data_IF_765739579073
#
_entry.id   IF_765739579073
#
_cell.length_a   1.000
_cell.length_b   1.000
_cell.length_c   1.000
_cell.angle_alpha   90.00
_cell.angle_beta   90.00
_cell.angle_gamma   90.00
#
_symmetry.space_group_name_H-M   'P 1'
#
loop_
_entity.id
_entity.type
_entity.pdbx_description
1 polymer ?
#
# COMPACT_ATOMS: atom_id res chain seq x y z
N UNK A 1 -21.96 -12.95 -14.36
CA UNK A 1 -21.45 -13.27 -12.47
C UNK A 1 -20.54 -14.13 -13.62
N UNK A 2 -19.42 -14.59 -12.30
CA UNK A 2 -18.26 -14.95 -13.07
C UNK A 2 -18.69 -16.12 -12.17
N UNK A 3 -18.86 -17.51 -12.69
CA UNK A 3 -18.76 -18.89 -11.83
C UNK A 3 -17.68 -19.09 -10.48
N UNK A 4 -18.34 -19.65 -10.01
CA UNK A 4 -17.12 -19.20 -8.98
C UNK A 4 -15.91 -20.71 -9.09
N UNK A 5 -16.12 -21.54 -9.82
CA UNK A 5 -15.28 -23.04 -9.85
C UNK A 5 -14.25 -22.02 -11.44
N UNK A 6 -14.23 -21.08 -11.78
CA UNK A 6 -13.11 -20.41 -12.54
C UNK A 6 -12.56 -19.47 -12.21
N UNK A 7 -12.82 -19.82 -10.80
CA UNK A 7 -11.40 -18.64 -10.36
C UNK A 7 -10.75 -19.74 -9.32
N UNK A 8 -9.08 -19.09 -9.39
CA UNK A 8 -7.87 -19.43 -9.44
C UNK A 8 -8.02 -19.37 -7.83
N UNK A 9 -7.65 -20.49 -7.27
CA UNK A 9 -6.99 -20.74 -6.07
C UNK A 9 -5.93 -20.02 -5.51
N UNK A 10 -5.67 -19.67 -4.34
CA UNK A 10 -4.19 -18.86 -4.08
C UNK A 10 -3.30 -19.64 -4.65
N UNK A 11 -2.91 -20.77 -4.52
CA UNK A 11 -1.70 -21.44 -5.10
C UNK A 11 -1.23 -20.97 -6.25
N UNK A 12 -2.62 -21.43 -7.24
CA UNK A 12 -2.66 -21.45 -8.31
C UNK A 12 -2.16 -19.39 -9.05
N UNK A 13 -3.22 -18.57 -8.15
CA UNK A 13 -2.35 -16.97 -8.41
C UNK A 13 -0.70 -16.91 -8.05
N UNK A 14 -0.77 -17.72 -7.43
CA UNK A 14 0.71 -17.36 -6.60
C UNK A 14 1.95 -18.11 -7.94
N UNK A 15 0.94 -19.80 -8.46
CA UNK A 15 2.15 -19.58 -9.16
C UNK A 15 2.06 -19.14 -10.57
N UNK A 16 1.13 -18.45 -10.72
CA UNK A 16 0.34 -17.44 -11.98
C UNK A 16 1.83 -16.18 -12.02
N UNK A 17 1.34 -15.50 -10.55
CA UNK A 17 1.97 -14.32 -10.52
C UNK A 17 3.56 -15.14 -10.50
N UNK A 18 4.49 -15.74 -10.00
CA UNK A 18 5.72 -16.39 -10.34
C UNK A 18 6.36 -16.46 -11.67
N UNK A 19 5.09 -16.82 -12.38
CA UNK A 19 5.16 -17.41 -14.01
C UNK A 19 5.44 -15.67 -14.81
N UNK A 20 4.72 -15.44 -14.41
CA UNK A 20 4.43 -13.77 -14.61
C UNK A 20 6.13 -12.75 -14.45
N UNK A 21 6.12 -12.88 -13.06
CA UNK A 21 7.15 -12.68 -12.54
C UNK A 21 8.83 -12.69 -13.54
N UNK A 22 8.76 -13.91 -13.74
CA UNK A 22 9.68 -14.35 -14.29
C UNK A 22 10.07 -13.98 -15.82
N UNK A 23 8.92 -14.02 -16.17
CA UNK A 23 8.81 -13.75 -17.76
C UNK A 23 8.75 -12.37 -17.84
N UNK A 24 8.76 -11.28 -17.11
CA UNK A 24 8.76 -9.83 -17.40
C UNK A 24 10.51 -9.58 -16.88
N UNK A 25 11.14 -10.02 -15.74
CA UNK A 25 12.75 -10.41 -15.47
C UNK A 25 13.44 -10.94 -16.76
N UNK A 26 12.97 -11.65 -17.55
CA UNK A 26 13.33 -12.48 -18.51
C UNK A 26 13.00 -11.51 -19.92
N UNK A 27 11.86 -10.65 -19.78
CA UNK A 27 12.04 -9.47 -20.77
C UNK A 27 12.94 -8.41 -20.43
N UNK A 28 13.62 -8.42 -19.53
CA UNK A 28 14.20 -7.30 -19.28
C UNK A 28 13.81 -6.00 -17.94
N UNK A 29 12.35 -6.04 -17.64
CA UNK A 29 12.02 -5.44 -16.55
C UNK A 29 12.13 -5.82 -14.99
N UNK A 30 12.55 -4.44 -14.26
CA UNK A 30 12.78 -4.59 -12.78
C UNK A 30 11.15 -4.99 -12.13
N UNK A 31 11.95 -5.70 -10.91
CA UNK A 31 10.46 -5.67 -10.07
C UNK A 31 10.44 -4.29 -9.26
N UNK A 32 9.61 -3.63 -9.49
CA UNK A 32 9.60 -2.19 -8.20
C UNK A 32 8.27 -2.41 -7.90
N UNK A 33 8.86 -1.87 -5.70
CA UNK A 33 7.88 -2.71 -4.97
C UNK A 33 7.18 -3.52 -5.04
N UNK A 34 5.89 -3.37 -4.36
CA UNK A 34 5.33 -4.59 -4.27
C UNK A 34 4.41 -5.27 -5.48
N UNK A 35 4.44 -4.52 -6.90
CA UNK A 35 3.46 -5.64 -7.84
C UNK A 35 3.41 -4.72 -9.03
N UNK A 36 4.65 -3.76 -9.35
CA UNK A 36 4.72 -3.19 -10.99
C UNK A 36 5.88 -3.70 -11.17
N UNK A 37 6.16 -3.21 -12.55
CA UNK A 37 7.37 -3.84 -12.97
C UNK A 37 7.57 -2.74 -14.12
N UNK A 38 9.04 -2.01 -14.12
CA UNK A 38 9.50 -0.99 -14.92
C UNK A 38 10.49 -1.65 -15.97
N UNK A 39 11.26 -1.21 -16.72
CA UNK A 39 12.06 -1.40 -17.77
C UNK A 39 13.27 -0.24 -17.44
N UNK A 40 14.22 -0.56 -16.92
CA UNK A 40 15.44 0.27 -16.99
C UNK A 40 15.56 1.49 -17.64
N UNK A 41 15.48 2.64 -17.17
CA UNK A 41 15.19 4.10 -17.79
C UNK A 41 13.92 4.65 -17.39
N UNK A 42 13.15 3.29 -17.33
CA UNK A 42 11.27 4.18 -16.81
C UNK A 42 11.94 5.10 -16.11
N UNK A 43 10.84 6.32 -15.64
CA UNK A 43 11.02 7.19 -14.54
C UNK A 43 10.75 6.48 -13.22
N UNK A 44 9.98 5.32 -13.04
CA UNK A 44 9.18 4.61 -11.44
C UNK A 44 10.93 4.22 -11.57
N UNK A 45 11.94 3.49 -12.35
CA UNK A 45 13.03 2.82 -12.18
C UNK A 45 13.81 3.36 -11.70
N UNK A 46 14.08 5.06 -12.29
CA UNK A 46 14.95 5.91 -11.94
C UNK A 46 15.02 6.39 -10.42
N UNK A 47 13.58 6.61 -10.14
CA UNK A 47 13.16 7.19 -9.13
C UNK A 47 13.34 6.01 -7.97
N UNK A 48 13.27 4.31 -7.96
CA UNK A 48 13.89 3.73 -7.10
C UNK A 48 14.98 3.69 -7.19
N UNK A 49 16.20 3.48 -8.02
CA UNK A 49 17.75 3.67 -7.92
C UNK A 49 17.90 5.11 -6.98
N UNK A 50 16.97 6.22 -7.16
CA UNK A 50 17.38 6.92 -6.25
C UNK A 50 16.88 7.22 -5.42
N UNK A 51 16.19 6.64 -4.54
CA UNK A 51 15.53 6.45 -3.44
C UNK A 51 14.18 7.55 -3.23
N UNK A 52 13.75 7.61 -4.70
CA UNK A 52 12.81 9.22 -4.78
C UNK A 52 11.19 8.44 -5.54
N UNK A 53 11.15 7.25 -4.87
CA UNK A 53 10.33 6.18 -5.42
C UNK A 53 9.32 6.91 -4.39
N UNK A 54 7.82 7.22 -4.37
CA UNK A 54 6.89 7.16 -3.69
C UNK A 54 5.82 6.28 -3.62
N UNK A 55 5.18 5.95 -2.68
CA UNK A 55 3.79 5.00 -3.14
C UNK A 55 2.17 5.61 -2.07
N UNK A 56 0.96 6.40 -2.99
CA UNK A 56 0.25 6.70 -2.34
C UNK A 56 -0.68 5.70 -2.89
N UNK A 57 -2.11 6.17 -2.61
CA UNK A 57 -3.33 5.29 -2.85
C UNK A 57 -3.61 4.82 -4.52
N UNK A 58 -3.00 5.84 -5.11
CA UNK A 58 -3.75 5.53 -6.65
C UNK A 58 -2.01 5.09 -7.48
N UNK A 59 -0.92 4.33 -6.70
CA UNK A 59 -0.12 3.90 -7.00
C UNK A 59 1.75 4.14 -7.03
N UNK A 60 1.92 3.54 -7.79
CA UNK A 60 3.77 4.12 -7.12
C UNK A 60 3.80 5.81 -8.05
N UNK A 61 4.55 6.70 -7.51
CA UNK A 61 4.58 7.88 -8.15
C UNK A 61 6.04 7.98 -7.80
N UNK A 62 6.49 9.38 -8.61
CA UNK A 62 8.00 9.83 -8.25
C UNK A 62 8.36 11.26 -7.76
N UNK A 63 6.60 11.85 -7.52
CA UNK A 63 6.52 13.05 -7.30
C UNK A 63 6.85 13.29 -5.88
N UNK A 64 7.41 14.00 -5.06
CA UNK A 64 7.25 14.25 -3.62
C UNK A 64 5.87 14.88 -2.96
N UNK A 65 4.77 14.76 -3.56
CA UNK A 65 4.01 15.51 -2.87
C UNK A 65 3.63 14.69 -1.79
N UNK A 66 3.23 15.43 -0.30
CA UNK A 66 2.38 14.99 0.40
C UNK A 66 1.18 14.84 1.24
N UNK A 67 0.69 15.60 0.11
CA UNK A 67 -0.69 15.88 0.01
C UNK A 67 -1.27 14.88 -1.28
N UNK A 68 -2.45 14.24 -1.43
CA UNK A 68 -3.26 14.24 -2.11
C UNK A 68 -4.35 14.63 -1.79
N UNK A 69 -5.13 15.35 -2.59
CA UNK A 69 -6.58 16.18 -2.53
C UNK A 69 -7.58 15.13 -3.67
N UNK A 70 -8.61 14.63 -3.07
CA UNK A 70 -9.71 13.56 -3.79
C UNK A 70 -10.38 14.84 -4.43
N UNK A 71 -10.89 15.18 -5.41
CA UNK A 71 -11.83 16.11 -6.09
C UNK A 71 -12.85 14.95 -6.63
N UNK A 72 -13.97 15.16 -6.36
CA UNK A 72 -15.60 14.83 -6.88
C UNK A 72 -15.61 13.56 -6.21
N UNK A 73 -16.92 12.48 -6.30
CA UNK A 73 -17.30 11.87 -5.62
C UNK A 73 -16.48 10.65 -5.08
N UNK A 74 -16.95 10.11 -3.79
CA UNK A 74 -16.16 9.37 -3.20
C UNK A 74 -14.58 9.09 -3.18
N UNK A 75 -13.87 9.96 -3.90
CA UNK A 75 -12.59 10.64 -3.65
C UNK A 75 -11.78 10.83 -2.25
N UNK A 76 -10.47 9.85 -2.40
CA UNK A 76 -10.06 9.97 -0.73
C UNK A 76 -9.09 10.94 -0.79
N UNK A 77 -8.79 12.26 0.03
CA UNK A 77 -7.38 13.09 0.36
C UNK A 77 -6.67 11.78 1.66
N UNK A 78 -5.36 12.17 1.39
CA UNK A 78 -4.68 11.77 2.26
C UNK A 78 -3.38 13.01 2.17
N UNK A 79 -3.43 13.61 3.92
CA UNK A 79 -2.62 14.44 4.15
C UNK A 79 -1.68 13.64 5.59
N UNK A 80 -0.88 14.60 5.87
CA UNK A 80 0.45 14.20 6.90
C UNK A 80 -0.64 13.30 8.16
N UNK A 81 -1.57 14.22 8.51
CA UNK A 81 -2.36 13.86 9.47
C UNK A 81 -4.12 13.58 9.56
N UNK A 82 -4.36 13.78 8.27
CA UNK A 82 -5.64 13.67 8.03
C UNK A 82 -6.02 12.22 6.84
N UNK A 83 -7.12 11.45 7.12
CA UNK A 83 -7.59 10.93 5.65
C UNK A 83 -8.54 11.19 5.41
N UNK A 84 -9.13 11.47 4.46
CA UNK A 84 -11.07 11.73 4.34
C UNK A 84 -11.46 11.07 3.25
N UNK A 85 -13.00 11.10 2.77
CA UNK A 85 -12.94 10.33 2.02
C UNK A 85 -14.68 11.41 1.53
N UNK A 86 -14.51 11.42 0.30
CA UNK A 86 -15.95 12.60 -0.30
C UNK A 86 -17.23 11.23 -0.33
N UNK A 87 -18.54 11.86 0.20
CA UNK A 87 -19.35 11.27 -0.19
C UNK A 87 -19.98 10.32 -1.80
N UNK A 88 -20.30 9.31 -1.35
CA UNK A 88 -20.14 8.56 -2.87
C UNK A 88 -21.45 8.45 -3.56
N UNK A 89 -22.77 8.61 -2.63
CA UNK A 89 -23.52 9.49 -3.49
C UNK A 89 -24.13 10.80 -3.72
N UNK A 90 -24.24 10.75 -5.30
CA UNK A 90 -24.07 12.26 -5.94
C UNK A 90 -25.08 12.85 -5.40
N UNK A 91 -26.27 12.57 -5.13
CA UNK A 91 -27.24 13.79 -4.71
C UNK A 91 -26.93 14.51 -3.23
N UNK A 92 -26.04 13.71 -2.27
CA UNK A 92 -25.91 13.91 -1.22
C UNK A 92 -24.11 14.62 -1.39
N UNK A 93 -23.73 14.34 -2.27
CA UNK A 93 -22.46 14.94 -2.53
C UNK A 93 -22.68 16.21 -3.41
N UNK A 94 -23.21 16.63 -4.29
CA UNK A 94 -23.89 17.92 -5.18
C UNK A 94 -24.55 18.88 -3.57
N UNK A 95 -25.57 18.25 -3.06
CA UNK A 95 -26.32 18.94 -2.11
C UNK A 95 -25.69 19.94 -1.02
N UNK A 96 -24.37 18.90 -1.07
CA UNK A 96 -22.71 20.06 0.09
C UNK A 96 -22.56 20.65 -0.35
N UNK A 97 -21.78 20.75 -1.71
CA UNK A 97 -21.57 21.32 -2.40
C UNK A 97 -22.50 22.89 -2.79
N UNK A 98 -23.63 22.54 -3.39
CA UNK A 98 -24.60 24.07 -3.15
C UNK A 98 -24.85 24.41 -2.11
N UNK A 99 -24.39 24.09 -0.70
CA UNK A 99 -24.23 24.81 0.47
C UNK A 99 -23.26 25.29 1.11
N UNK A 100 -22.34 25.22 -0.05
CA UNK A 100 -21.16 25.76 0.37
C UNK A 100 -20.27 25.05 1.74
N UNK A 101 -20.83 23.26 2.02
CA UNK A 101 -20.06 22.46 2.50
C UNK A 101 -19.07 21.62 1.93
N UNK A 102 -18.33 21.15 2.86
CA UNK A 102 -17.33 20.41 2.41
C UNK A 102 -17.54 19.03 2.01
N UNK A 103 -17.83 18.12 1.20
CA UNK A 103 -18.46 17.34 0.57
C UNK A 103 -18.22 15.44 1.31
N UNK A 104 -17.36 15.93 2.17
CA UNK A 104 -16.66 14.89 3.19
C UNK A 104 -17.19 14.05 3.75
N UNK A 105 -17.91 12.61 3.93
CA UNK A 105 -18.41 11.71 4.59
C UNK A 105 -18.30 10.97 5.92
N UNK A 106 -16.84 10.86 5.27
CA UNK A 106 -15.60 9.82 6.83
C UNK A 106 -14.01 10.53 6.65
N UNK A 107 -13.80 10.46 8.04
CA UNK A 107 -12.59 10.78 7.66
C UNK A 107 -11.57 10.37 9.60
N UNK A 108 -10.51 10.37 9.53
CA UNK A 108 -9.87 9.60 10.28
C UNK A 108 -8.85 10.24 10.33
N UNK A 109 -8.19 11.43 11.63
CA UNK A 109 -7.27 12.09 12.11
C UNK A 109 -6.15 11.10 12.72
N UNK A 110 -4.70 11.33 11.89
CA UNK A 110 -3.71 10.61 12.75
C UNK A 110 -3.37 11.16 14.09
N UNK A 111 -3.19 10.30 14.88
CA UNK A 111 -1.87 10.21 16.09
C UNK A 111 -0.43 10.38 15.73
N UNK A 112 0.34 10.85 16.27
CA UNK A 112 1.88 10.24 15.89
C UNK A 112 1.97 8.95 15.35
N UNK A 113 1.60 7.71 16.43
CA UNK A 113 1.71 6.25 15.92
C UNK A 113 1.45 5.97 14.85
N UNK A 114 -0.34 6.24 14.80
CA UNK A 114 -0.67 6.09 13.33
C UNK A 114 -0.02 6.51 11.97
N UNK A 115 0.35 7.63 11.68
CA UNK A 115 1.76 8.33 11.03
C UNK A 115 3.07 7.73 11.05
N UNK A 116 3.46 6.92 12.29
CA UNK A 116 4.72 6.23 11.84
C UNK A 116 4.82 5.04 11.44
N UNK A 117 3.18 4.15 11.65
CA UNK A 117 2.94 3.20 10.86
C UNK A 117 2.58 3.14 9.20
N UNK A 118 2.18 4.66 8.74
CA UNK A 118 1.69 4.88 8.07
C UNK A 118 3.27 4.54 6.67
N UNK A 119 4.02 5.46 7.77
CA UNK A 119 5.36 5.80 7.12
C UNK A 119 6.08 4.16 6.89
N UNK A 120 6.07 3.36 7.82
CA UNK A 120 6.75 2.00 7.86
C UNK A 120 5.79 1.15 6.79
N UNK A 121 4.68 1.53 6.75
CA UNK A 121 4.12 0.75 5.25
C UNK A 121 4.53 1.08 4.50
N UNK A 122 4.31 2.14 3.74
CA UNK A 122 5.33 2.60 2.99
C UNK A 122 6.60 2.82 2.50
N UNK A 123 7.45 2.55 3.46
CA UNK A 123 9.27 2.20 3.25
C UNK A 123 8.83 1.01 3.08
N UNK A 124 7.67 0.00 3.43
CA UNK A 124 7.81 -1.38 2.82
C UNK A 124 7.51 -2.05 1.33
N UNK A 125 6.42 -1.07 1.28
CA UNK A 125 6.10 -1.01 -0.12
C UNK A 125 6.80 -0.45 -0.91
N UNK A 126 7.82 0.78 -0.97
CA UNK A 126 8.96 0.82 -2.32
C UNK A 126 10.41 0.14 -1.60
N UNK A 127 10.53 0.43 -0.56
CA UNK A 127 11.73 -0.22 -0.50
C UNK A 127 12.36 -1.62 0.29
N UNK A 128 10.81 -2.20 0.29
CA UNK A 128 10.86 -3.61 0.90
C UNK A 128 11.48 -3.73 2.14
N UNK A 129 11.54 -2.77 3.00
CA UNK A 129 12.19 -2.76 4.20
C UNK A 129 11.74 -1.61 4.99
N UNK A 130 11.71 -1.31 6.94
CA UNK A 130 11.13 -0.28 7.37
C UNK A 130 11.68 -0.53 8.80
N UNK A 131 12.21 0.32 9.93
CA UNK A 131 12.42 0.34 10.72
C UNK A 131 11.67 -0.44 11.72
N UNK A 132 11.61 -1.56 12.77
CA UNK A 132 10.64 -2.12 13.87
C UNK A 132 9.90 -0.68 14.36
N UNK A 133 10.79 0.32 14.78
CA UNK A 133 9.79 1.22 15.29
C UNK A 133 8.72 1.87 14.68
N UNK A 134 8.66 2.04 13.56
CA UNK A 134 7.50 2.15 12.90
C UNK A 134 6.47 1.76 13.13
N UNK A 135 6.40 0.50 13.72
CA UNK A 135 5.40 -0.97 14.51
C UNK A 135 4.99 -1.03 15.50
N UNK A 136 4.61 0.59 16.17
CA UNK A 136 4.91 0.27 17.76
C UNK A 136 3.16 -0.45 18.05
N UNK A 137 2.02 -0.70 17.71
CA UNK A 137 1.01 -1.33 18.14
C UNK A 137 1.38 -2.43 18.38
N UNK A 138 0.89 -3.27 19.70
CA UNK A 138 0.89 -4.52 20.06
C UNK A 138 0.11 -5.46 18.67
N UNK A 139 -0.72 -5.21 18.04
CA UNK A 139 -1.11 -5.97 17.01
C UNK A 139 0.21 -6.03 16.05
N UNK A 140 0.66 -4.69 15.30
CA UNK A 140 1.38 -4.73 14.28
C UNK A 140 2.58 -5.95 14.93
N UNK A 141 2.87 -5.43 15.97
CA UNK A 141 3.98 -6.50 16.52
C UNK A 141 4.20 -7.97 16.45
N UNK A 142 2.06 -8.01 16.82
CA UNK A 142 2.15 -9.75 17.34
C UNK A 142 2.07 -10.30 15.13
N UNK A 143 1.44 -9.21 14.43
CA UNK A 143 1.43 -9.90 13.14
C UNK A 143 2.89 -9.61 12.36
N UNK A 144 3.84 -9.12 12.63
CA UNK A 144 5.16 -9.12 11.98
C UNK A 144 5.85 -10.35 12.80
N UNK A 145 5.97 -10.72 13.86
CA UNK A 145 6.26 -12.02 14.74
C UNK A 145 5.05 -13.28 13.73
N UNK A 146 4.33 -13.34 13.38
CA UNK A 146 3.92 -14.13 12.61
C UNK A 146 4.07 -14.38 11.57
N UNK A 147 4.49 -12.77 10.84
CA UNK A 147 5.05 -13.10 9.03
C UNK A 147 6.58 -13.35 9.31
N UNK A 148 7.23 -12.94 10.81
CA UNK A 148 8.82 -14.01 10.38
C UNK A 148 8.28 -15.40 10.39
N UNK A 149 7.51 -15.71 11.77
CA UNK A 149 7.96 -17.23 12.03
C UNK A 149 7.37 -17.87 10.54
N UNK A 150 6.76 -17.39 9.74
CA UNK A 150 6.09 -18.05 8.38
C UNK A 150 6.97 -17.43 7.50
N UNK A 151 8.30 -17.00 7.48
CA UNK A 151 9.40 -16.85 6.61
C UNK A 151 9.04 -15.64 5.66
N UNK A 152 8.06 -15.08 5.90
CA UNK A 152 7.63 -13.71 4.83
C UNK A 152 8.27 -12.37 5.30
N UNK A 153 8.57 -12.14 6.75
CA UNK A 153 9.53 -10.87 7.00
C UNK A 153 10.90 -11.67 7.91
N UNK A 154 12.16 -10.56 7.61
CA UNK A 154 13.53 -11.09 8.31
C UNK A 154 13.39 -9.68 9.22
N UNK A 155 13.78 -9.75 10.55
CA UNK A 155 14.01 -8.54 11.15
C UNK A 155 16.11 -9.12 11.35
N UNK A 156 16.54 -7.36 11.51
CA UNK A 156 18.01 -7.76 11.67
C UNK A 156 18.62 -6.05 12.09
N UNK A 157 18.88 -5.88 13.21
CA UNK A 157 19.44 -4.54 13.36
C UNK A 157 18.43 -3.76 13.30
N UNK A 158 17.28 -4.31 13.90
CA UNK A 158 15.92 -3.19 14.08
C UNK A 158 14.83 -2.91 13.04
N UNK A 159 15.46 -3.27 11.56
CA UNK A 159 15.04 -3.39 10.49
C UNK A 159 13.95 -4.62 10.07
N UNK A 160 12.66 -4.42 10.06
CA UNK A 160 11.99 -5.25 9.43
C UNK A 160 12.14 -5.14 7.90
N UNK A 161 12.31 -6.50 6.89
CA UNK A 161 12.47 -6.64 5.56
C UNK A 161 11.87 -7.55 5.24
N UNK A 162 11.38 -7.52 4.21
CA UNK A 162 10.67 -8.25 3.29
C UNK A 162 11.28 -9.44 2.51
N UNK A 163 11.21 -11.18 2.89
CA UNK A 163 12.18 -12.55 1.78
C UNK A 163 11.73 -11.76 0.88
N UNK A 164 12.31 -13.03 -0.36
CA UNK A 164 11.87 -13.36 -1.44
C UNK A 164 10.65 -14.16 -1.40
N UNK A 165 10.31 -14.79 -0.40
CA UNK A 165 9.12 -15.46 -0.30
C UNK A 165 8.33 -14.63 0.36
N UNK A 166 8.53 -13.59 1.23
CA UNK A 166 7.22 -12.53 1.48
C UNK A 166 7.09 -11.59 0.22
N UNK A 167 7.71 -11.64 -0.64
CA UNK A 167 7.66 -10.60 -2.01
C UNK A 167 7.06 -11.48 -2.58
N UNK A 168 6.78 -12.75 -2.93
CA UNK A 168 5.72 -13.31 -4.01
C UNK A 168 4.41 -13.06 -3.48
N UNK A 169 3.93 -13.05 -2.00
CA UNK A 169 3.18 -13.28 -0.78
C UNK A 169 2.84 -11.82 -0.36
N UNK A 170 2.99 -10.73 -0.97
CA UNK A 170 3.18 -9.20 -0.77
C UNK A 170 1.55 -9.06 -0.40
N UNK A 171 0.85 -9.34 -1.00
CA UNK A 171 -0.50 -8.83 -0.98
C UNK A 171 -0.76 -9.28 0.48
N UNK A 172 -0.29 -10.58 1.04
CA UNK A 172 -1.18 -10.95 1.79
C UNK A 172 -0.59 -10.32 3.36
N UNK A 173 0.81 -9.86 2.95
CA UNK A 173 1.88 -9.64 4.01
C UNK A 173 1.32 -8.23 4.24
N UNK A 174 0.76 -7.51 3.01
CA UNK A 174 0.39 -5.95 3.41
C UNK A 174 -1.00 -5.63 3.88
N UNK A 175 -1.75 -6.57 3.54
CA UNK A 175 -3.39 -6.96 4.03
C UNK A 175 -3.35 -6.90 5.98
N UNK A 176 -2.46 -7.99 6.03
CA UNK A 176 -2.15 -8.33 7.65
C UNK A 176 -1.49 -6.94 7.85
N UNK A 177 -0.96 -6.64 8.18
CA UNK A 177 -0.34 -5.00 8.74
C UNK A 177 -0.90 -4.00 8.26
N UNK A 178 -1.63 -4.13 7.61
CA UNK A 178 -2.55 -3.06 7.29
C UNK A 178 -4.30 -3.30 7.78
N UNK A 179 -4.73 -4.17 8.41
CA UNK A 179 -5.99 -4.67 8.86
C UNK A 179 -6.29 -3.77 10.07
N UNK A 180 -5.66 -3.57 10.87
CA UNK A 180 -5.80 -2.88 11.72
C UNK A 180 -5.83 -1.11 11.66
N UNK A 181 -5.39 -0.83 10.42
CA UNK A 181 -4.91 0.70 10.11
C UNK A 181 -6.24 1.51 9.77
N UNK A 182 -7.04 2.14 10.97
CA UNK A 182 -8.06 2.96 10.76
C UNK A 182 -8.66 3.79 9.68
N UNK A 183 -6.89 4.03 9.10
CA UNK A 183 -7.20 5.25 7.49
C UNK A 183 -7.04 4.20 6.22
N UNK A 184 -6.75 2.73 6.91
CA UNK A 184 -7.36 2.13 5.32
C UNK A 184 -8.40 1.56 5.43
N UNK A 185 -8.95 1.82 6.30
CA UNK A 185 -10.68 2.10 6.02
C UNK A 185 -11.64 2.91 5.56
N UNK A 186 -10.86 3.55 5.04
CA UNK A 186 -11.25 5.17 4.86
C UNK A 186 -12.05 5.20 3.14
N UNK A 187 -11.23 4.02 2.95
CA UNK A 187 -11.58 3.92 1.07
C UNK A 187 -12.97 3.25 0.92
#
# INVERSE_FOLDING_TARGET
MLDADFIPTIAEKMAMFVALSDGLEAAGYGWIGINAFAKPGDRLSRAQERGELRRNRLGYCTEPARWLIGIGLGAVSEMPTLVSRNQPNLNTWHGALEQGKHPSSVGVVLNKDDSKQRDGLNMLAVELSAPVACFTSPHAQQVISRLVDASYLKITDGVVAITPLGRINIQQVWNELASEVRWAHVA
#
